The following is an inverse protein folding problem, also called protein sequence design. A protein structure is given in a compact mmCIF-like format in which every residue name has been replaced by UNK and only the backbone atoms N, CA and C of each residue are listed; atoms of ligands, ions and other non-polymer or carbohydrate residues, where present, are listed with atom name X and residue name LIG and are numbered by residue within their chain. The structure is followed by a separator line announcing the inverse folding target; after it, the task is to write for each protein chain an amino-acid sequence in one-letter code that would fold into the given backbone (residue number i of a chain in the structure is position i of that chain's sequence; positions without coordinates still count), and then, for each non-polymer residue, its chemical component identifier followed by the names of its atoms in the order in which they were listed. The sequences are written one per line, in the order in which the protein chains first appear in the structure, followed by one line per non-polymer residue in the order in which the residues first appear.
data_IF_013981969884
#
_entry.id   IF_013981969884
#
_cell.length_a   1.000
_cell.length_b   1.000
_cell.length_c   1.000
_cell.angle_alpha   90.00
_cell.angle_beta   90.00
_cell.angle_gamma   90.00
#
_symmetry.space_group_name_H-M   'P 1'
#
loop_
_entity.id
_entity.type
_entity.pdbx_description
1 polymer ?
#
# COMPACT_ATOMS: atom_id res chain seq x y z
N UNK A 1 -23.78 3.51 -13.90
CA UNK A 1 -22.60 4.14 -14.87
C UNK A 1 -21.83 4.55 -13.54
N UNK A 2 -22.04 6.04 -13.25
CA UNK A 2 -21.17 7.12 -12.29
C UNK A 2 -20.88 6.30 -10.66
N UNK A 3 -21.71 5.92 -10.94
CA UNK A 3 -21.69 5.10 -9.00
C UNK A 3 -20.92 4.21 -8.95
N UNK A 4 -20.67 3.56 -9.91
CA UNK A 4 -19.67 2.23 -9.95
C UNK A 4 -18.35 2.83 -9.94
N UNK A 5 -18.13 3.63 -10.60
CA UNK A 5 -16.90 4.84 -11.27
C UNK A 5 -16.27 5.03 -9.86
N UNK A 6 -17.13 5.98 -8.94
CA UNK A 6 -17.14 6.62 -7.78
C UNK A 6 -16.24 5.45 -6.71
N UNK A 7 -17.09 4.43 -6.57
CA UNK A 7 -16.57 3.00 -5.53
C UNK A 7 -15.55 2.27 -6.59
N UNK A 8 -15.13 2.57 -7.34
CA UNK A 8 -13.53 1.96 -7.80
C UNK A 8 -12.70 2.60 -7.72
N UNK A 9 -13.17 4.22 -7.66
CA UNK A 9 -11.87 5.65 -7.19
C UNK A 9 -11.70 5.18 -5.72
N UNK A 10 -12.94 5.42 -4.67
CA UNK A 10 -12.62 5.21 -3.85
C UNK A 10 -12.22 3.90 -3.20
N UNK A 11 -12.34 2.68 -3.83
CA UNK A 11 -11.18 1.54 -3.69
C UNK A 11 -9.67 1.40 -3.69
N UNK A 12 -9.73 2.22 -4.60
CA UNK A 12 -8.35 2.78 -5.83
C UNK A 12 -7.50 3.79 -4.44
N UNK A 13 -8.31 4.63 -3.88
CA UNK A 13 -7.61 5.67 -2.30
C UNK A 13 -7.01 4.67 -1.68
N UNK A 14 -7.95 3.37 -1.25
CA UNK A 14 -8.40 2.81 0.54
C UNK A 14 -6.39 2.28 0.10
N UNK A 15 -6.90 1.48 -1.08
CA UNK A 15 -5.68 0.29 -1.28
C UNK A 15 -4.08 1.57 -1.64
N UNK A 16 -4.06 2.78 -1.88
CA UNK A 16 -3.01 3.27 -2.30
C UNK A 16 -2.79 4.27 -0.97
N UNK A 17 -3.73 4.23 -0.11
CA UNK A 17 -3.59 4.45 1.14
C UNK A 17 -2.19 3.35 2.13
N UNK A 18 -3.29 2.63 1.94
CA UNK A 18 -2.68 1.08 2.45
C UNK A 18 -1.29 0.48 2.46
N UNK A 19 -0.91 0.82 1.15
CA UNK A 19 0.67 0.61 0.55
C UNK A 19 1.17 1.75 1.10
N UNK A 20 1.07 2.81 1.19
CA UNK A 20 2.33 3.95 1.71
C UNK A 20 1.83 4.04 2.97
N UNK A 21 1.25 2.94 4.23
CA UNK A 21 1.20 3.22 5.38
C UNK A 21 2.44 1.94 5.58
N UNK A 22 2.18 0.66 4.20
CA UNK A 22 3.10 -0.36 4.39
C UNK A 22 4.64 0.21 4.22
N UNK A 23 4.71 1.03 2.97
CA UNK A 23 5.95 1.18 2.65
C UNK A 23 7.10 2.18 3.92
N UNK A 24 5.65 2.95 4.61
CA UNK A 24 6.27 4.14 5.65
C UNK A 24 6.60 5.29 4.25
N UNK A 25 6.94 6.59 5.50
CA UNK A 25 7.29 7.92 4.34
C UNK A 25 8.54 8.07 3.65
N UNK A 26 7.92 8.82 3.02
CA UNK A 26 9.84 8.62 2.04
C UNK A 26 9.91 8.03 0.88
N UNK A 27 9.55 6.44 0.85
CA UNK A 27 9.59 5.40 -0.42
C UNK A 27 9.02 5.11 -1.27
N UNK A 28 9.69 4.35 -2.41
CA UNK A 28 9.32 4.49 -3.62
C UNK A 28 8.91 2.66 -3.72
N UNK A 29 7.97 1.99 -4.00
CA UNK A 29 7.37 0.52 -4.28
C UNK A 29 8.70 0.47 -5.76
N UNK A 30 9.38 -0.37 -5.57
CA UNK A 30 10.02 -1.59 -6.53
C UNK A 30 9.44 -2.62 -6.37
N UNK A 31 9.02 -3.23 -7.57
CA UNK A 31 8.68 -4.95 -8.37
C UNK A 31 9.72 -5.45 -9.09
N UNK A 32 10.08 -6.28 -8.55
CA UNK A 32 11.12 -6.91 -9.35
C UNK A 32 10.70 -8.93 -9.45
N UNK A 33 10.69 -9.03 -10.55
CA UNK A 33 10.45 -10.52 -11.00
C UNK A 33 11.88 -11.59 -10.21
N UNK A 34 12.32 -12.59 -9.70
CA UNK A 34 12.86 -13.70 -9.33
C UNK A 34 13.57 -13.39 -10.44
N UNK A 35 14.94 -13.70 -10.79
CA UNK A 35 15.27 -14.42 -11.86
C UNK A 35 15.40 -16.20 -12.17
N UNK A 36 15.55 -16.25 -10.92
CA UNK A 36 15.64 -17.76 -10.34
C UNK A 36 14.21 -18.93 -9.81
N UNK A 37 13.27 -17.58 -9.94
CA UNK A 37 11.67 -18.12 -9.24
C UNK A 37 10.92 -17.33 -9.93
N UNK A 38 9.20 -18.13 -10.27
CA UNK A 38 8.55 -17.57 -10.89
C UNK A 38 7.78 -16.15 -10.20
N UNK A 39 8.47 -16.14 -8.96
CA UNK A 39 7.78 -15.24 -7.45
C UNK A 39 8.51 -13.32 -7.98
N UNK A 40 7.59 -12.82 -7.43
CA UNK A 40 7.73 -11.66 -7.72
C UNK A 40 8.25 -10.66 -5.82
N UNK A 41 9.33 -10.15 -5.97
CA UNK A 41 9.89 -9.55 -5.26
C UNK A 41 9.45 -7.50 -4.97
N UNK A 42 9.17 -7.42 -3.65
CA UNK A 42 8.50 -5.87 -3.02
C UNK A 42 9.18 -5.75 -2.15
N UNK A 43 9.85 -4.11 -2.88
CA UNK A 43 10.91 -3.72 -2.23
C UNK A 43 10.36 -2.19 -1.73
N UNK A 44 10.76 -1.44 -0.45
CA UNK A 44 10.29 -0.02 -0.09
C UNK A 44 11.67 0.18 -0.72
N UNK A 45 12.21 1.61 -1.42
CA UNK A 45 13.24 1.84 -1.58
C UNK A 45 13.00 3.38 -1.34
N UNK A 46 14.35 3.82 0.02
CA UNK A 46 13.96 5.49 -0.04
C UNK A 46 14.53 6.14 -0.96
N UNK A 47 13.67 7.38 -1.18
CA UNK A 47 13.97 8.00 -2.32
C UNK A 47 15.20 9.07 -2.19
N UNK A 48 15.24 9.75 -1.48
CA UNK A 48 16.53 10.30 -1.19
C UNK A 48 18.09 9.50 -1.33
N UNK A 49 18.56 8.38 -0.83
CA UNK A 49 19.31 7.66 -0.70
C UNK A 49 19.37 6.53 -1.90
N UNK A 50 18.06 5.65 -2.25
CA UNK A 50 18.13 4.59 -3.09
C UNK A 50 18.21 3.62 -2.82
N UNK A 51 18.34 3.52 -1.13
CA UNK A 51 18.78 2.13 -0.31
C UNK A 51 17.49 1.06 -0.58
N UNK A 52 17.55 -0.04 -0.09
CA UNK A 52 16.15 -0.87 0.45
C UNK A 52 15.99 -0.81 1.75
N UNK A 53 15.18 -0.19 1.77
CA UNK A 53 14.64 -0.13 3.44
C UNK A 53 14.18 -1.35 4.36
N UNK A 54 12.96 -2.09 2.58
CA UNK A 54 12.31 -3.04 3.23
C UNK A 54 12.45 -3.74 1.89
N UNK A 55 12.10 -5.30 2.04
CA UNK A 55 12.46 -6.10 0.72
C UNK A 55 11.03 -7.49 1.60
N UNK A 56 9.80 -7.85 0.57
CA UNK A 56 9.54 -8.86 1.27
C UNK A 56 9.13 -9.32 -0.10
N UNK A 57 9.26 -10.60 0.39
CA UNK A 57 8.20 -11.69 -0.48
C UNK A 57 6.62 -11.48 -1.37
N UNK A 58 6.09 -11.81 -2.21
CA UNK A 58 4.67 -11.38 -2.34
C UNK A 58 3.93 -12.15 -1.62
N UNK A 59 3.58 -13.20 -1.34
CA UNK A 59 2.85 -13.26 -0.66
C UNK A 59 2.69 -12.34 1.09
N UNK A 60 3.81 -12.15 1.79
CA UNK A 60 3.95 -11.45 3.03
C UNK A 60 3.50 -9.92 2.46
N UNK A 61 4.27 -9.23 1.74
CA UNK A 61 3.17 -8.14 0.95
C UNK A 61 2.28 -7.71 0.94
N UNK A 62 1.44 -9.00 -0.05
CA UNK A 62 0.14 -9.09 0.00
C UNK A 62 -0.71 -9.01 1.34
N UNK A 63 -0.25 -9.85 2.47
CA UNK A 63 -1.11 -10.18 3.88
C UNK A 63 -1.08 -9.13 4.75
N UNK A 64 -0.12 -7.94 4.14
CA UNK A 64 0.61 -6.73 4.52
C UNK A 64 -0.84 -5.94 4.49
N UNK A 65 -0.55 -5.65 3.31
CA UNK A 65 -1.32 -4.69 2.57
C UNK A 65 -3.04 -5.46 3.03
N UNK A 66 -3.61 -6.33 2.94
CA UNK A 66 -4.70 -6.69 3.73
C UNK A 66 -5.03 -6.32 5.06
N UNK A 67 -3.73 -6.96 6.01
CA UNK A 67 -3.97 -5.67 7.25
C UNK A 67 -4.63 -4.62 7.43
N UNK A 68 -3.39 -3.59 7.04
CA UNK A 68 -3.88 -2.55 6.81
C UNK A 68 -5.20 -2.52 6.12
N UNK A 69 -5.41 -2.75 5.21
CA UNK A 69 -7.04 -2.31 4.36
C UNK A 69 -7.62 -2.31 5.72
N UNK A 70 -7.99 -3.82 6.19
CA UNK A 70 -9.06 -3.60 7.31
C UNK A 70 -8.98 -2.48 8.10
N UNK A 71 -7.40 -2.53 9.05
CA UNK A 71 -7.26 -0.92 10.04
C UNK A 71 -7.91 -0.32 9.90
N UNK A 72 -7.54 0.72 7.98
CA UNK A 72 -7.91 1.60 7.49
C UNK A 72 -9.09 1.49 7.55
N UNK A 73 -10.30 0.55 7.00
CA UNK A 73 -11.49 0.43 6.82
C UNK A 73 -12.01 0.86 8.37
N UNK A 74 -11.63 0.38 8.81
CA UNK A 74 -12.06 0.53 10.42
C UNK A 74 -11.54 1.94 11.50
N UNK A 75 -10.61 2.26 10.97
CA UNK A 75 -10.60 3.82 11.21
C UNK A 75 -11.19 4.90 10.36
N UNK A 76 -11.79 4.40 9.39
CA UNK A 76 -12.90 5.47 8.20
C UNK A 76 -14.07 5.46 9.05
N UNK A 77 -14.53 3.76 9.55
CA UNK A 77 -16.04 3.43 10.27
C UNK A 77 -16.16 4.54 11.25
N UNK A 78 -14.81 4.19 11.90
CA UNK A 78 -14.33 4.66 13.01
C UNK A 78 -15.10 6.33 13.13
N UNK A 79 -14.46 7.09 12.11
CA UNK A 79 -14.72 8.83 11.70
C UNK A 79 -13.33 9.29 12.33
N UNK A 80 -11.92 8.45 12.40
CA UNK A 80 -10.78 9.02 12.83
C UNK A 80 -9.48 8.97 11.95
N UNK A 81 -10.57 9.64 10.43
CA UNK A 81 -10.01 9.73 9.14
C UNK A 81 -9.98 11.27 8.99
N UNK A 82 -11.18 11.65 9.71
CA UNK A 82 -11.11 12.92 9.25
C UNK A 82 -11.05 14.56 9.87
N UNK A 83 -9.70 14.02 10.18
CA UNK A 83 -8.70 15.01 11.32
C UNK A 83 -7.26 15.42 10.66
N UNK A 84 -7.09 15.24 8.98
CA UNK A 84 -6.23 15.97 8.20
C UNK A 84 -6.47 16.73 7.04
N UNK A 85 -7.37 17.72 7.32
CA UNK A 85 -8.07 18.30 6.15
C UNK A 85 -7.78 19.89 7.29
N UNK A 86 -6.35 20.19 7.40
CA UNK A 86 -6.21 21.80 7.69
C UNK A 86 -6.36 22.76 6.57
#
# INVERSE_FOLDING_TARGET
AEAAKARSADRLAEVREAVARVLGANTRLSISRSESSLDFVYRAIDVDTGEIVNEWPQEVFIDLIRGVRDDVRSDVDAGLMLDRVA
#
